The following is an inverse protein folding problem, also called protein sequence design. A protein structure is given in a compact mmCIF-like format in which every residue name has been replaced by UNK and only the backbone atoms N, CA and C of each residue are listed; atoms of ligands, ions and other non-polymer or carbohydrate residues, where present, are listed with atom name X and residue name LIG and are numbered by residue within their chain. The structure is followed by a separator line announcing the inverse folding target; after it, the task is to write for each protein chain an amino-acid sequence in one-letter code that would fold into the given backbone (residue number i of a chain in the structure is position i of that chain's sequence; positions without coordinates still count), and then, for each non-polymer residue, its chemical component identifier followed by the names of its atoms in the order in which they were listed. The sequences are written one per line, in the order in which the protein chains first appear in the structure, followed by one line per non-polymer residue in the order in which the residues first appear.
data_IF_186042115590
#
_entry.id   IF_186042115590
#
_cell.length_a   1.000
_cell.length_b   1.000
_cell.length_c   1.000
_cell.angle_alpha   90.00
_cell.angle_beta   90.00
_cell.angle_gamma   90.00
#
_symmetry.space_group_name_H-M   'P 1'
#
loop_
_entity.id
_entity.type
_entity.pdbx_description
1 polymer ?
#
# COMPACT_ATOMS: atom_id res chain seq x y z
N UNK A 1 42.76 19.73 -4.14
CA UNK A 1 42.44 18.75 -4.23
C UNK A 1 41.31 18.04 -5.07
N UNK A 2 40.60 17.98 -5.87
CA UNK A 2 38.57 18.42 -6.12
C UNK A 2 38.86 17.32 -7.56
N UNK A 3 38.03 16.42 -7.05
CA UNK A 3 37.57 15.49 -8.16
C UNK A 3 36.23 15.48 -8.28
N UNK A 4 35.03 15.76 -8.98
CA UNK A 4 33.99 15.56 -9.42
C UNK A 4 33.53 14.11 -10.18
N UNK A 5 32.28 13.50 -10.14
CA UNK A 5 31.76 13.09 -11.11
C UNK A 5 32.03 11.50 -11.45
N UNK A 6 30.67 10.59 -11.75
CA UNK A 6 30.01 11.09 -12.60
C UNK A 6 28.35 11.02 -11.92
N UNK A 7 27.22 11.80 -12.49
CA UNK A 7 25.95 11.97 -12.64
C UNK A 7 25.80 10.73 -13.44
N UNK A 8 25.57 9.59 -12.79
CA UNK A 8 24.97 8.38 -14.15
C UNK A 8 23.32 8.91 -13.91
N UNK A 9 23.36 9.11 -15.36
CA UNK A 9 22.00 9.20 -15.78
C UNK A 9 20.66 8.88 -15.70
N UNK A 10 20.08 9.38 -15.16
CA UNK A 10 18.72 9.48 -15.17
C UNK A 10 17.63 8.25 -16.26
N UNK A 11 18.06 7.01 -16.17
CA UNK A 11 17.42 6.35 -17.53
C UNK A 11 15.34 5.68 -16.80
N UNK A 12 15.22 6.42 -17.05
CA UNK A 12 13.35 6.73 -17.04
C UNK A 12 13.16 4.57 -17.68
N UNK A 13 13.47 4.35 -16.85
CA UNK A 13 12.36 2.81 -17.33
C UNK A 13 11.16 3.63 -17.78
N UNK A 14 10.97 3.74 -18.87
CA UNK A 14 9.58 3.81 -19.29
C UNK A 14 8.44 2.86 -18.93
N UNK A 15 7.99 2.51 -17.74
CA UNK A 15 6.86 1.71 -17.68
C UNK A 15 5.94 1.74 -18.35
N UNK A 16 5.80 0.89 -19.28
CA UNK A 16 4.71 0.83 -20.34
C UNK A 16 3.40 1.32 -19.44
N UNK A 17 2.66 2.39 -19.53
CA UNK A 17 1.75 2.65 -19.14
C UNK A 17 0.51 1.28 -18.79
N UNK A 18 0.03 0.56 -18.32
CA UNK A 18 -0.71 -0.10 -18.41
C UNK A 18 -2.08 0.33 -19.23
N UNK A 19 -2.34 -0.80 -20.60
CA UNK A 19 -3.57 -0.30 -21.48
C UNK A 19 -4.24 0.25 -20.83
N UNK A 20 -4.73 1.46 -20.90
CA UNK A 20 -6.19 2.04 -20.36
C UNK A 20 -7.31 1.27 -20.99
N UNK A 21 -7.99 0.21 -19.82
CA UNK A 21 -9.27 -0.56 -20.31
C UNK A 21 -10.22 0.84 -20.77
N UNK A 22 -10.88 0.89 -21.95
CA UNK A 22 -11.88 2.05 -21.39
C UNK A 22 -13.08 1.47 -20.78
N UNK A 23 -13.81 2.51 -19.94
CA UNK A 23 -14.48 1.97 -19.30
C UNK A 23 -15.73 1.51 -20.73
N UNK A 24 -17.01 0.77 -19.96
CA UNK A 24 -18.27 0.59 -20.66
C UNK A 24 -18.51 1.70 -21.00
N UNK A 25 -19.56 1.81 -22.06
CA UNK A 25 -20.10 3.02 -22.25
C UNK A 25 -21.38 3.30 -21.21
N UNK A 26 -21.49 4.53 -20.75
CA UNK A 26 -22.35 4.90 -19.83
C UNK A 26 -23.55 4.98 -20.17
N UNK A 27 -24.73 4.43 -20.12
CA UNK A 27 -25.87 4.41 -20.36
C UNK A 27 -26.52 5.16 -19.84
N UNK A 28 -27.27 6.49 -20.12
CA UNK A 28 -27.51 7.55 -19.16
C UNK A 28 -29.16 7.40 -18.52
N UNK A 29 -28.64 6.19 -17.47
CA UNK A 29 -30.37 5.93 -16.38
C UNK A 29 -30.57 6.93 -15.09
N UNK A 30 -31.23 7.57 -14.72
CA UNK A 30 -31.29 8.03 -13.88
C UNK A 30 -31.59 7.02 -12.28
N UNK A 31 -31.21 7.25 -11.52
CA UNK A 31 -31.66 6.76 -10.04
C UNK A 31 -31.24 5.48 -9.30
N UNK A 32 -30.16 5.96 -9.12
CA UNK A 32 -29.35 4.16 -7.83
C UNK A 32 -28.23 5.25 -8.28
N UNK A 33 -27.43 5.29 -6.51
CA UNK A 33 -25.80 5.12 -6.44
C UNK A 33 -25.22 4.17 -6.22
N UNK A 34 -24.81 3.55 -7.64
CA UNK A 34 -24.31 2.47 -7.95
C UNK A 34 -22.28 2.89 -7.59
N UNK A 35 -22.03 2.04 -6.20
CA UNK A 35 -21.19 2.74 -6.50
C UNK A 35 -19.88 1.11 -6.76
N UNK A 36 -19.15 1.13 -7.91
CA UNK A 36 -19.04 0.07 -8.60
C UNK A 36 -17.42 -0.65 -7.66
N UNK A 37 -16.70 -0.17 -6.71
CA UNK A 37 -16.25 -0.55 -5.98
C UNK A 37 -14.86 -0.46 -6.61
N UNK A 38 -14.61 0.04 -8.07
CA UNK A 38 -13.41 0.35 -8.68
C UNK A 38 -12.49 1.93 -7.86
N UNK A 39 -11.39 1.08 -7.68
CA UNK A 39 -10.28 2.45 -7.64
C UNK A 39 -9.40 2.61 -8.79
N UNK A 40 -9.53 3.54 -8.81
CA UNK A 40 -7.63 3.90 -10.19
C UNK A 40 -6.31 3.45 -9.27
N UNK A 41 -5.20 2.43 -9.42
CA UNK A 41 -4.30 2.44 -8.74
C UNK A 41 -3.26 3.20 -9.46
N UNK A 42 -2.87 4.19 -8.91
CA UNK A 42 -1.07 5.26 -9.86
C UNK A 42 0.07 5.49 -8.83
N UNK A 43 1.04 5.19 -9.10
CA UNK A 43 1.79 6.00 -8.58
C UNK A 43 1.92 6.94 -7.89
N UNK A 44 1.94 6.97 -6.36
CA UNK A 44 1.76 8.59 -5.59
C UNK A 44 2.82 9.36 -6.42
N UNK A 45 2.14 10.69 -6.54
CA UNK A 45 3.18 11.92 -6.81
C UNK A 45 3.47 12.73 -5.58
N UNK A 46 4.52 13.34 -5.35
CA UNK A 46 4.86 14.19 -4.36
C UNK A 46 3.83 15.02 -3.62
N UNK A 47 2.81 15.34 -4.40
CA UNK A 47 1.21 16.66 -4.12
C UNK A 47 0.36 15.88 -3.71
N UNK A 48 0.43 14.08 -3.68
CA UNK A 48 -0.21 13.28 -2.73
C UNK A 48 0.01 13.18 -1.54
N UNK A 49 1.23 13.64 -0.64
CA UNK A 49 1.97 13.04 0.13
C UNK A 49 1.03 13.83 1.60
N UNK A 50 0.92 15.26 1.25
CA UNK A 50 -0.52 15.69 2.20
C UNK A 50 -1.46 15.53 2.85
N UNK A 51 -1.89 14.94 1.61
CA UNK A 51 -3.48 13.79 1.31
C UNK A 51 -3.43 12.49 2.31
N UNK A 52 -2.05 11.90 1.64
CA UNK A 52 -1.89 10.70 2.68
C UNK A 52 -1.31 10.90 3.93
N UNK A 53 -0.88 11.54 4.62
CA UNK A 53 -0.57 12.02 5.83
C UNK A 53 -1.95 12.10 6.67
N UNK A 54 -2.68 13.16 5.94
CA UNK A 54 -3.95 13.22 6.35
C UNK A 54 -5.05 12.26 6.67
N UNK A 55 -4.64 11.19 5.50
CA UNK A 55 -5.37 10.03 5.55
C UNK A 55 -4.75 9.22 6.70
N UNK A 56 -3.89 8.77 6.82
CA UNK A 56 -2.74 8.30 7.69
C UNK A 56 -3.26 8.43 8.97
N UNK A 57 -3.68 9.79 9.57
CA UNK A 57 -3.88 10.04 10.96
C UNK A 57 -5.41 9.84 10.76
N UNK A 58 -5.99 9.93 10.13
CA UNK A 58 -7.39 9.29 10.36
C UNK A 58 -7.76 7.79 10.28
N UNK A 59 -6.61 7.09 9.77
CA UNK A 59 -6.73 5.53 10.38
C UNK A 59 -6.29 5.33 11.50
N UNK A 60 -5.28 6.23 11.92
CA UNK A 60 -4.35 5.62 12.82
C UNK A 60 -5.39 6.19 14.36
N UNK A 61 -6.57 7.48 14.15
CA UNK A 61 -7.18 7.55 15.40
C UNK A 61 -8.81 6.45 15.33
N UNK A 62 -8.52 5.56 14.19
CA UNK A 62 -10.22 4.73 13.86
C UNK A 62 -9.55 3.42 14.50
N UNK A 63 -8.16 2.99 13.61
CA UNK A 63 -7.59 1.73 13.94
C UNK A 63 -6.21 1.55 14.83
N UNK A 64 -5.55 2.87 15.21
CA UNK A 64 -4.40 2.38 16.15
C UNK A 64 -3.36 2.25 14.76
N UNK A 65 -3.43 2.66 13.45
CA UNK A 65 -2.26 2.18 12.89
C UNK A 65 -1.76 3.73 12.18
N UNK A 66 -0.40 3.80 12.17
CA UNK A 66 0.28 3.03 12.90
C UNK A 66 0.50 2.69 14.03
N UNK A 67 0.74 2.24 15.01
CA UNK A 67 0.36 1.97 16.30
C UNK A 67 1.19 3.48 17.40
N UNK A 68 2.35 3.01 16.62
CA UNK A 68 3.09 5.11 17.29
C UNK A 68 2.91 5.75 15.98
N UNK A 69 2.67 7.03 16.45
CA UNK A 69 2.88 8.08 15.14
C UNK A 69 4.04 8.07 14.87
N UNK A 70 4.54 8.56 13.54
CA UNK A 70 5.64 9.11 13.51
C UNK A 70 5.97 10.30 13.52
N UNK A 71 7.25 10.70 14.24
CA UNK A 71 7.05 12.22 14.03
C UNK A 71 7.49 12.92 13.27
N UNK A 72 7.40 12.06 11.99
CA UNK A 72 8.09 12.34 10.31
C UNK A 72 6.61 11.98 9.90
N UNK A 73 5.76 12.41 9.62
CA UNK A 73 4.72 11.13 8.83
C UNK A 73 5.16 11.12 6.88
N UNK A 74 5.64 12.33 6.54
CA UNK A 74 6.22 12.32 5.65
C UNK A 74 7.30 11.83 5.12
N UNK A 75 8.31 11.97 5.77
CA UNK A 75 9.52 10.64 5.72
C UNK A 75 8.97 9.38 5.61
N UNK A 76 8.33 9.29 6.76
CA UNK A 76 7.97 7.49 7.45
C UNK A 76 7.14 7.40 6.19
N UNK A 77 6.37 7.85 5.69
CA UNK A 77 5.17 7.47 4.40
C UNK A 77 6.75 7.20 2.67
N UNK A 78 8.11 7.65 3.10
CA UNK A 78 8.59 7.61 2.10
C UNK A 78 9.84 6.72 2.10
N UNK A 79 9.98 5.50 2.32
CA UNK A 79 11.26 4.65 2.51
C UNK A 79 11.91 5.27 1.40
N UNK A 80 13.41 5.04 1.80
CA UNK A 80 14.56 5.15 0.63
C UNK A 80 14.74 3.84 0.15
N UNK A 81 14.47 2.38 0.60
CA UNK A 81 14.59 1.70 -0.41
C UNK A 81 13.29 1.05 -0.92
N UNK A 82 12.52 2.26 -1.25
CA UNK A 82 11.47 1.70 -1.96
C UNK A 82 11.22 1.49 -3.28
N UNK A 83 10.76 0.37 -4.11
CA UNK A 83 10.53 -0.28 -5.00
C UNK A 83 9.73 0.53 -5.69
N UNK A 84 8.24 0.76 -5.33
CA UNK A 84 7.82 1.82 -5.46
C UNK A 84 6.39 2.02 -4.54
N UNK A 85 5.83 3.39 -4.63
CA UNK A 85 4.23 3.31 -3.69
C UNK A 85 3.17 4.10 -4.71
N UNK A 86 1.94 4.01 -4.31
CA UNK A 86 1.15 3.71 -4.83
C UNK A 86 0.26 4.22 -4.06
N UNK A 87 -0.87 4.95 -4.87
CA UNK A 87 -2.70 5.20 -4.01
C UNK A 87 -3.51 4.33 -4.86
N UNK A 88 -4.38 4.44 -4.04
CA UNK A 88 -5.86 3.87 -4.13
C UNK A 88 -6.90 5.53 -4.80
N UNK A 89 -7.33 5.76 -5.88
CA UNK A 89 -8.31 6.73 -6.62
C UNK A 89 -9.47 6.12 -6.41
N UNK A 90 -10.78 7.01 -5.90
CA UNK A 90 -12.20 7.05 -6.08
C UNK A 90 -12.48 8.44 -6.64
N UNK A 91 -13.11 8.33 -7.64
CA UNK A 91 -12.93 9.87 -8.58
C UNK A 91 -11.95 10.43 -8.03
N UNK A 92 -12.10 11.86 -7.06
CA UNK A 92 -10.85 12.45 -7.04
C UNK A 92 -10.17 12.85 -5.95
N UNK A 93 -10.24 11.64 -4.99
CA UNK A 93 -10.09 11.58 -3.74
C UNK A 93 -8.85 10.30 -3.61
N UNK A 94 -8.08 10.88 -3.18
CA UNK A 94 -7.00 9.35 -2.25
C UNK A 94 -7.76 8.83 -1.82
N UNK A 95 -8.00 7.53 -1.43
CA UNK A 95 -8.96 6.46 -0.53
C UNK A 95 -7.75 5.38 0.09
N UNK A 96 -6.83 5.64 -0.44
CA UNK A 96 -5.82 3.76 0.23
C UNK A 96 -4.11 4.08 -0.68
N UNK A 97 -3.53 3.36 0.46
CA UNK A 97 -1.94 3.80 0.13
C UNK A 97 -0.85 2.98 0.55
N UNK A 98 -0.35 2.56 -0.55
CA UNK A 98 0.60 1.65 0.37
C UNK A 98 2.40 1.80 -0.50
N UNK A 99 3.05 1.06 0.19
CA UNK A 99 4.46 0.74 -0.34
C UNK A 99 5.21 -0.47 -0.31
N UNK A 100 5.75 -0.65 -1.57
CA UNK A 100 6.38 -1.73 -1.90
C UNK A 100 8.47 -1.13 -1.34
N UNK A 101 8.61 -2.25 -0.79
CA UNK A 101 10.33 -1.85 -0.22
C UNK A 101 11.13 -3.17 -0.90
N UNK A 102 12.59 -2.59 -0.83
CA UNK A 102 13.55 -4.13 -1.20
C UNK A 102 13.85 -4.55 0.15
N UNK A 103 14.20 -5.74 0.35
CA UNK A 103 14.73 -6.58 1.19
C UNK A 103 15.64 -7.71 0.54
N UNK A 104 16.63 -7.15 0.68
CA UNK A 104 17.80 -8.16 0.17
C UNK A 104 16.98 -8.29 -1.44
N UNK A 105 16.99 -9.18 -1.56
CA UNK A 105 16.35 -10.03 -3.40
C UNK A 105 15.19 -9.95 -3.09
N UNK A 106 14.51 -9.93 -1.98
CA UNK A 106 12.84 -10.10 -1.77
C UNK A 106 12.63 -8.39 -1.94
N UNK A 107 11.04 -8.62 -1.56
CA UNK A 107 9.85 -7.48 -1.46
C UNK A 107 8.96 -7.80 -0.46
N UNK A 108 8.96 -6.39 0.09
CA UNK A 108 7.92 -6.57 1.73
C UNK A 108 6.83 -5.33 1.04
N UNK A 109 5.44 -5.75 1.45
CA UNK A 109 4.37 -4.56 1.78
C UNK A 109 4.79 -3.94 2.50
N UNK A 110 4.60 -2.70 2.96
CA UNK A 110 4.80 -1.75 4.03
C UNK A 110 3.48 -0.70 3.92
N UNK A 111 3.19 -0.30 4.89
CA UNK A 111 2.19 1.58 4.72
C UNK A 111 1.34 0.96 3.88
N UNK A 112 0.41 -0.08 4.37
CA UNK A 112 -1.02 -0.19 3.63
C UNK A 112 -1.89 0.20 4.09
N UNK A 113 -2.64 1.09 3.77
CA UNK A 113 -4.02 1.48 4.46
C UNK A 113 -4.53 1.71 3.78
N UNK A 114 -6.36 2.15 3.79
CA UNK A 114 -7.41 2.48 3.11
C UNK A 114 -8.12 3.50 3.92
N UNK A 115 -8.62 4.76 3.91
CA UNK A 115 -9.52 5.14 4.65
C UNK A 115 -10.93 4.22 5.06
N UNK A 116 -10.76 5.00 6.37
CA UNK A 116 -11.81 4.14 7.03
C UNK A 116 -13.19 4.31 6.75
N UNK A 117 -13.30 5.29 5.68
CA UNK A 117 -14.97 5.93 5.39
C UNK A 117 -14.88 4.83 4.29
N UNK A 118 -13.91 4.36 3.46
CA UNK A 118 -14.62 3.62 2.22
C UNK A 118 -13.91 1.74 2.37
N UNK A 119 -13.71 1.62 3.62
CA UNK A 119 -13.87 0.23 4.26
C UNK A 119 -14.49 -1.00 3.53
N UNK A 120 -14.24 -2.08 3.72
CA UNK A 120 -15.08 -2.94 2.74
C UNK A 120 -15.28 -3.11 1.34
N UNK A 121 -14.96 -2.49 0.76
CA UNK A 121 -15.44 -1.64 -0.44
C UNK A 121 -13.85 -2.93 -1.54
N UNK A 122 -13.50 -3.60 -0.75
CA UNK A 122 -12.18 -4.40 -1.99
C UNK A 122 -11.09 -3.35 -1.75
N UNK A 123 -10.64 -2.38 -1.66
CA UNK A 123 -9.84 -1.49 -2.03
C UNK A 123 -8.28 -1.97 -1.47
N UNK A 124 -8.07 -2.49 -0.28
CA UNK A 124 -7.00 -3.17 0.41
C UNK A 124 -6.81 -4.29 -0.39
N UNK A 125 -7.80 -5.05 -1.03
CA UNK A 125 -7.16 -6.35 -1.80
C UNK A 125 -6.64 -5.69 -3.02
N UNK A 126 -7.21 -4.87 -3.85
CA UNK A 126 -7.00 -4.29 -4.95
C UNK A 126 -5.31 -3.80 -5.00
N UNK A 127 -4.86 -2.91 -4.28
CA UNK A 127 -3.65 -2.34 -3.76
C UNK A 127 -2.88 -3.72 -3.47
N UNK A 128 -3.27 -4.51 -2.59
CA UNK A 128 -2.06 -5.94 -2.33
C UNK A 128 -1.90 -6.81 -3.95
N UNK A 129 -3.10 -6.97 -5.20
CA UNK A 129 -3.22 -7.78 -6.10
C UNK A 129 -1.86 -6.82 -6.92
N UNK A 130 -2.21 -5.49 -6.60
CA UNK A 130 -1.10 -4.71 -7.32
C UNK A 130 0.63 -4.78 -7.03
N UNK A 131 0.62 -4.91 -5.92
CA UNK A 131 1.89 -5.47 -5.23
C UNK A 131 2.05 -6.91 -5.66
N UNK A 132 1.33 -7.81 -5.90
CA UNK A 132 1.72 -9.22 -6.40
C UNK A 132 2.47 -8.74 -7.34
N UNK A 133 1.57 -8.21 -8.92
CA UNK A 133 1.73 -7.89 -10.06
C UNK A 133 3.11 -7.45 -9.95
N UNK A 134 3.13 -6.12 -9.53
CA UNK A 134 4.52 -5.46 -9.43
C UNK A 134 5.97 -6.14 -9.02
N UNK A 135 5.56 -7.01 -7.88
CA UNK A 135 6.87 -8.22 -7.33
C UNK A 135 7.39 -9.06 -8.32
N UNK A 136 6.49 -9.72 -8.78
CA UNK A 136 6.59 -10.50 -10.20
C UNK A 136 7.09 -10.08 -11.41
N UNK A 137 6.93 -8.81 -11.51
CA UNK A 137 7.23 -8.35 -12.89
C UNK A 137 8.66 -8.13 -12.16
N UNK A 138 9.27 -7.74 -11.11
CA UNK A 138 10.49 -7.37 -10.49
C UNK A 138 11.56 -8.36 -10.75
N UNK A 139 10.51 -10.15 -10.43
CA UNK A 139 11.32 -11.20 -10.31
C UNK A 139 11.55 -11.78 -8.50
N UNK A 140 10.65 -10.41 -7.84
CA UNK A 140 10.96 -10.76 -6.43
C UNK A 140 9.84 -11.45 -5.84
N UNK A 141 10.14 -12.04 -4.28
CA UNK A 141 9.29 -13.24 -3.63
C UNK A 141 8.79 -11.67 -2.73
N UNK A 142 7.44 -12.11 -2.43
CA UNK A 142 6.93 -11.23 -1.84
C UNK A 142 6.38 -11.27 -0.55
N UNK A 143 6.56 -10.83 0.99
CA UNK A 143 5.98 -10.91 1.92
C UNK A 143 5.46 -9.45 2.48
N UNK A 144 4.86 -9.74 3.55
CA UNK A 144 4.33 -8.31 4.88
C UNK A 144 4.13 -9.08 6.35
N UNK A 145 4.36 -8.51 6.90
CA UNK A 145 4.65 -8.29 8.33
C UNK A 145 3.61 -7.77 9.24
N UNK A 146 2.41 -8.20 10.12
CA UNK A 146 0.95 -7.65 10.59
C UNK A 146 1.55 -7.63 12.16
N UNK A 147 1.26 -6.77 12.99
CA UNK A 147 0.69 -6.67 14.15
C UNK A 147 -0.33 -6.89 14.60
N UNK A 148 -1.20 -7.77 14.76
CA UNK A 148 -2.16 -8.11 14.34
C UNK A 148 -3.09 -7.30 15.77
N UNK A 149 -3.63 -6.13 15.45
CA UNK A 149 -4.47 -5.63 16.35
C UNK A 149 -6.05 -4.97 15.81
N UNK A 150 -6.65 -5.99 16.49
CA UNK A 150 -8.25 -5.92 16.06
C UNK A 150 -8.10 -7.09 14.90
N UNK A 151 -7.43 -7.91 14.37
CA UNK A 151 -7.73 -9.26 13.46
C UNK A 151 -8.17 -8.98 11.60
N UNK A 152 -8.73 -7.44 11.54
CA UNK A 152 -8.87 -7.03 10.41
C UNK A 152 -7.79 -7.08 9.29
N UNK A 153 -7.03 -6.87 9.13
CA UNK A 153 -5.51 -6.76 8.51
C UNK A 153 -5.15 -8.25 8.18
N UNK A 154 -5.07 -9.45 9.53
CA UNK A 154 -5.30 -10.83 8.82
C UNK A 154 -6.86 -11.44 8.15
N UNK A 155 -7.64 -10.68 8.59
CA UNK A 155 -8.31 -11.46 7.92
C UNK A 155 -8.29 -11.14 5.83
N UNK A 156 -8.32 -9.61 6.02
CA UNK A 156 -7.93 -9.14 4.88
C UNK A 156 -6.94 -10.42 3.66
N UNK A 157 -5.63 -10.52 4.30
CA UNK A 157 -4.44 -11.17 3.85
C UNK A 157 -5.50 -12.40 3.57
N UNK A 158 -5.89 -13.69 4.32
CA UNK A 158 -6.20 -14.84 4.50
C UNK A 158 -7.72 -14.69 3.54
N UNK A 159 -8.20 -13.75 3.30
CA UNK A 159 -9.19 -13.84 2.06
C UNK A 159 -8.56 -13.26 0.52
N UNK A 160 -7.42 -12.79 0.72
CA UNK A 160 -6.79 -12.39 -0.51
C UNK A 160 -5.76 -13.51 -0.91
N UNK A 161 -5.84 -14.40 -0.80
CA UNK A 161 -4.93 -15.91 -0.86
C UNK A 161 -3.30 -15.70 0.16
N UNK A 162 -3.20 -15.09 0.80
CA UNK A 162 -1.50 -14.87 0.96
C UNK A 162 -1.81 -15.73 2.39
N UNK A 163 -0.26 -16.24 2.61
CA UNK A 163 -0.44 -17.51 3.66
C UNK A 163 0.31 -17.05 4.54
N UNK A 164 -0.13 -17.57 5.69
CA UNK A 164 1.12 -17.21 6.85
C UNK A 164 1.86 -17.84 7.00
N UNK A 165 3.39 -17.63 7.34
CA UNK A 165 4.75 -18.63 6.86
C UNK A 165 5.16 -18.28 8.69
N UNK A 166 5.21 -17.14 9.33
CA UNK A 166 5.45 -17.34 10.66
C UNK A 166 5.17 -16.51 11.46
N UNK A 167 5.56 -16.72 12.92
CA UNK A 167 5.00 -16.09 14.09
C UNK A 167 6.49 -15.72 14.74
N UNK A 168 6.40 -14.61 15.02
CA UNK A 168 7.44 -13.61 16.06
C UNK A 168 6.93 -13.25 17.06
N UNK A 169 7.60 -13.20 18.68
CA UNK A 169 7.16 -12.50 19.62
C UNK A 169 8.13 -11.27 19.60
N UNK A 170 7.13 -9.97 20.45
CA UNK A 170 7.36 -8.79 19.71
C UNK A 170 7.15 -8.55 21.60
N UNK A 171 8.02 -7.88 22.16
CA UNK A 171 8.09 -7.10 23.27
C UNK A 171 7.32 -5.20 23.09
N UNK A 172 7.42 -4.76 22.09
CA UNK A 172 6.70 -3.48 22.03
C UNK A 172 5.77 -2.85 21.31
N UNK A 173 4.40 -4.08 21.48
CA UNK A 173 3.12 -3.66 20.91
C UNK A 173 2.33 -3.80 22.22
N UNK A 174 2.98 -3.50 23.61
CA UNK A 174 2.02 -3.48 24.66
C UNK A 174 1.03 -4.11 24.33
N UNK A 175 -0.03 -4.04 25.35
CA UNK A 175 -1.34 -4.62 25.27
C UNK A 175 -1.63 -4.89 24.27
N UNK A 176 -1.78 -4.23 22.98
CA UNK A 176 -2.58 -4.57 21.48
C UNK A 176 -2.17 -5.20 20.61
N UNK A 177 -0.94 -6.13 21.08
CA UNK A 177 -0.21 -7.34 20.35
C UNK A 177 0.95 -7.53 20.89
N UNK A 178 1.30 -8.91 21.29
CA UNK A 178 2.47 -9.85 21.53
C UNK A 178 3.16 -10.19 20.46
N UNK A 179 2.45 -10.97 19.19
CA UNK A 179 2.98 -11.28 18.11
C UNK A 179 3.39 -10.72 16.79
N UNK A 180 4.04 -10.58 15.67
CA UNK A 180 4.65 -10.39 14.61
C UNK A 180 3.77 -11.23 13.59
N UNK A 181 3.06 -11.21 12.80
CA UNK A 181 2.55 -12.79 11.91
C UNK A 181 3.09 -12.35 10.73
N UNK A 182 3.98 -12.99 9.80
CA UNK A 182 4.38 -13.05 8.54
C UNK A 182 3.49 -13.87 7.67
N UNK A 183 3.51 -12.87 6.63
CA UNK A 183 2.65 -13.46 5.23
C UNK A 183 3.41 -13.95 4.18
N UNK A 184 3.69 -14.62 3.68
CA UNK A 184 3.82 -14.85 2.03
C UNK A 184 2.65 -14.65 0.82
N UNK A 185 2.88 -14.29 0.17
CA UNK A 185 2.15 -13.77 -1.74
C UNK A 185 1.95 -15.08 -1.68
N UNK A 186 0.70 -15.24 -2.82
CA UNK A 186 0.23 -16.45 -3.43
C UNK A 186 0.78 -16.87 -4.65
#
# INVERSE_FOLDING_TARGET
MWAQAPVSRNRQLHVPCPRRLSPPPYDGGVGGIWWDGWVLIRARGDDDLGVCVELLRAVHEQAAYPINWPADPRTWLTPENRLGCWVAVSGARVVGHVVLTAVGDAAEVERLFVDPQATRQGIGRQLLDHCVTTAAELGRKLSLEVVDNRGAAVHLYRRSGWREVGRTPIDWGGEQASELVRFAAP
#
